data_IF_776919341163
#
_entry.id   IF_776919341163
#
_cell.length_a   1.000
_cell.length_b   1.000
_cell.length_c   1.000
_cell.angle_alpha   90.00
_cell.angle_beta   90.00
_cell.angle_gamma   90.00
#
_symmetry.space_group_name_H-M   'P 1'
#
loop_
_entity.id
_entity.type
_entity.pdbx_description
1 polymer ?
#
# COMPACT_ATOMS: atom_id res chain seq x y z
N UNK A 1 -39.63 2.71 32.88
CA UNK A 1 -40.56 1.77 31.53
C UNK A 1 -39.71 0.88 31.65
N UNK A 2 -40.31 -0.25 31.67
CA UNK A 2 -39.85 -1.70 31.28
C UNK A 2 -40.31 -2.05 30.17
N UNK A 3 -39.18 -1.06 29.07
CA UNK A 3 -39.39 -1.70 27.17
C UNK A 3 -39.21 -3.40 27.29
N UNK A 4 -40.57 -4.22 26.36
CA UNK A 4 -40.02 -6.14 26.62
C UNK A 4 -38.83 -5.85 25.45
N UNK A 5 -38.24 -6.95 26.10
CA UNK A 5 -37.15 -7.14 24.85
C UNK A 5 -37.65 -7.78 23.82
N UNK A 6 -36.85 -7.27 22.42
CA UNK A 6 -37.50 -7.68 20.85
C UNK A 6 -37.35 -9.23 20.84
N UNK A 7 -38.05 -9.38 20.74
CA UNK A 7 -38.19 -11.05 20.05
C UNK A 7 -37.18 -12.17 19.99
N UNK A 8 -36.15 -10.69 19.04
CA UNK A 8 -34.88 -11.65 18.25
C UNK A 8 -34.02 -11.75 19.71
N UNK A 9 -33.91 -10.94 20.84
CA UNK A 9 -33.15 -11.77 21.96
C UNK A 9 -33.45 -12.66 22.31
N UNK A 10 -34.52 -13.47 22.55
CA UNK A 10 -34.88 -14.87 23.17
C UNK A 10 -34.77 -15.95 22.66
N UNK A 11 -34.18 -15.20 20.96
CA UNK A 11 -33.75 -16.34 19.18
C UNK A 11 -32.50 -16.35 19.76
N UNK A 12 -31.58 -15.41 19.85
CA UNK A 12 -30.01 -15.58 19.66
C UNK A 12 -30.12 -16.18 20.95
N UNK A 13 -30.28 -15.94 22.17
CA UNK A 13 -30.34 -17.21 23.34
C UNK A 13 -30.40 -18.26 23.08
N UNK A 14 -31.07 -18.93 22.34
CA UNK A 14 -31.56 -19.97 21.48
C UNK A 14 -30.73 -20.86 20.72
N UNK A 15 -29.65 -20.00 20.03
CA UNK A 15 -28.74 -20.58 18.70
C UNK A 15 -28.26 -21.45 18.82
N UNK A 16 -27.40 -22.52 18.27
CA UNK A 16 -26.69 -23.67 18.02
C UNK A 16 -25.13 -23.15 19.63
N UNK A 17 -25.28 -22.16 19.14
CA UNK A 17 -23.49 -21.37 19.80
C UNK A 17 -23.87 -20.91 21.29
N UNK A 18 -24.48 -21.44 22.07
CA UNK A 18 -24.45 -20.83 23.19
C UNK A 18 -23.71 -21.35 24.39
N UNK A 19 -22.59 -22.37 23.98
CA UNK A 19 -21.54 -23.04 25.37
C UNK A 19 -20.47 -23.73 23.85
N UNK A 20 -20.29 -23.24 23.14
CA UNK A 20 -18.74 -23.58 22.51
C UNK A 20 -18.09 -22.51 22.37
N UNK A 21 -17.13 -22.26 23.10
CA UNK A 21 -15.65 -21.28 23.12
C UNK A 21 -15.43 -21.15 21.80
N UNK A 22 -15.10 -20.02 20.74
CA UNK A 22 -14.49 -19.74 19.46
C UNK A 22 -13.38 -20.26 19.55
N UNK A 23 -12.90 -21.68 19.10
CA UNK A 23 -11.61 -22.14 19.12
C UNK A 23 -10.81 -21.51 18.37
N UNK A 24 -9.50 -21.72 18.72
CA UNK A 24 -8.32 -21.17 17.41
C UNK A 24 -8.36 -21.86 15.93
N UNK A 25 -8.87 -23.15 16.01
CA UNK A 25 -9.07 -24.16 14.44
C UNK A 25 -10.71 -23.48 13.95
N UNK A 26 -11.98 -23.45 14.50
CA UNK A 26 -12.78 -22.62 14.08
C UNK A 26 -12.35 -21.02 13.65
N UNK A 27 -11.41 -20.18 14.44
CA UNK A 27 -10.93 -18.78 13.59
C UNK A 27 -9.89 -19.50 12.33
N UNK A 28 -9.43 -20.22 12.07
CA UNK A 28 -8.54 -20.81 11.17
C UNK A 28 -9.52 -21.10 9.95
N UNK A 29 -10.72 -22.06 10.26
CA UNK A 29 -11.42 -22.25 9.53
C UNK A 29 -11.81 -21.45 8.59
N UNK A 30 -12.74 -20.23 9.62
CA UNK A 30 -13.47 -19.51 8.84
C UNK A 30 -12.33 -18.22 7.96
N UNK A 31 -11.43 -17.58 8.45
CA UNK A 31 -10.27 -17.09 7.41
C UNK A 31 -9.68 -17.70 6.15
N UNK A 32 -10.01 -19.33 6.46
CA UNK A 32 -9.88 -19.64 4.89
C UNK A 32 -11.20 -20.05 4.26
N UNK A 33 -12.21 -19.64 4.77
CA UNK A 33 -13.28 -19.41 4.05
C UNK A 33 -13.43 -18.35 3.76
N UNK A 34 -13.16 -17.20 4.10
CA UNK A 34 -13.34 -16.08 3.40
C UNK A 34 -12.00 -15.70 2.31
N UNK A 35 -10.77 -16.73 2.22
CA UNK A 35 -9.85 -16.23 1.27
C UNK A 35 -10.59 -16.92 -0.14
N UNK A 36 -11.24 -18.48 -0.03
CA UNK A 36 -11.68 -19.08 -1.20
C UNK A 36 -12.81 -19.01 -2.04
N UNK A 37 -13.68 -17.65 -1.42
CA UNK A 37 -15.05 -16.82 -1.80
C UNK A 37 -14.62 -16.20 -2.82
N UNK A 38 -13.35 -15.61 -3.73
CA UNK A 38 -13.52 -14.81 -4.42
C UNK A 38 -12.38 -15.03 -5.69
N UNK A 39 -12.69 -15.64 -6.24
CA UNK A 39 -11.52 -16.23 -7.24
C UNK A 39 -12.59 -17.99 -7.79
N UNK A 40 -13.67 -17.42 -8.56
CA UNK A 40 -13.89 -17.95 -9.81
C UNK A 40 -13.54 -17.73 -10.85
N UNK A 41 -11.94 -18.27 -11.67
CA UNK A 41 -11.78 -17.21 -13.05
C UNK A 41 -12.59 -17.96 -13.73
N UNK A 42 -12.38 -17.26 -14.83
CA UNK A 42 -13.75 -17.62 -16.06
C UNK A 42 -12.62 -18.43 -17.25
N UNK A 43 -12.90 -19.49 -17.10
CA UNK A 43 -12.79 -20.36 -18.22
C UNK A 43 -12.70 -19.51 -20.21
N UNK A 44 -11.14 -19.70 -20.34
CA UNK A 44 -11.34 -19.05 -21.74
C UNK A 44 -10.93 -20.23 -22.43
N UNK A 45 -11.55 -20.66 -23.99
CA UNK A 45 -11.86 -21.87 -24.31
C UNK A 45 -9.98 -21.90 -25.26
N UNK A 46 -9.31 -22.74 -25.37
CA UNK A 46 -8.32 -22.84 -26.32
C UNK A 46 -8.55 -23.02 -27.79
N UNK A 47 -8.08 -22.36 -28.72
CA UNK A 47 -8.27 -22.36 -30.04
C UNK A 47 -7.45 -23.40 -30.43
N UNK A 48 -7.44 -24.63 -31.10
CA UNK A 48 -6.17 -25.67 -31.11
C UNK A 48 -5.91 -24.56 -32.66
N UNK A 49 -4.47 -24.72 -32.80
CA UNK A 49 -3.76 -24.13 -34.35
C UNK A 49 -3.03 -25.65 -34.68
N UNK A 50 -3.46 -26.16 -35.26
CA UNK A 50 -2.29 -27.24 -35.70
C UNK A 50 -1.61 -27.14 -36.60
N UNK A 51 -0.38 -28.12 -36.50
CA UNK A 51 1.05 -28.35 -37.41
C UNK A 51 1.04 -27.84 -38.80
N UNK A 52 1.48 -26.59 -39.23
CA UNK A 52 2.23 -26.83 -40.64
C UNK A 52 3.26 -26.94 -40.50
N UNK A 53 4.44 -27.80 -40.41
CA UNK A 53 5.44 -27.77 -40.54
C UNK A 53 6.09 -27.64 -42.44
N UNK A 54 7.30 -27.24 -42.17
CA UNK A 54 8.27 -27.26 -43.24
C UNK A 54 7.90 -25.32 -44.31
N UNK A 55 8.54 -24.62 -44.08
CA UNK A 55 8.71 -23.29 -44.62
C UNK A 55 9.89 -22.32 -43.66
N UNK A 56 10.51 -22.57 -42.43
CA UNK A 56 11.07 -21.45 -41.72
C UNK A 56 12.48 -22.09 -41.25
N UNK A 57 13.41 -22.80 -42.15
CA UNK A 57 14.89 -22.65 -42.25
C UNK A 57 15.43 -22.04 -43.29
N UNK A 58 14.97 -21.34 -44.50
CA UNK A 58 15.66 -21.13 -45.45
C UNK A 58 15.46 -19.37 -45.57
N UNK A 59 15.55 -18.67 -44.27
CA UNK A 59 15.28 -17.23 -44.15
C UNK A 59 16.63 -16.86 -43.22
N UNK A 60 17.03 -18.16 -42.32
CA UNK A 60 18.12 -17.44 -41.42
C UNK A 60 19.44 -17.59 -42.72
N UNK A 61 19.95 -17.86 -43.63
CA UNK A 61 21.36 -17.47 -44.09
C UNK A 61 21.08 -16.32 -45.10
N UNK A 62 19.95 -14.97 -44.93
CA UNK A 62 20.87 -13.58 -46.01
C UNK A 62 21.23 -12.86 -44.95
N UNK A 63 20.90 -12.92 -43.70
CA UNK A 63 21.49 -11.63 -42.49
C UNK A 63 22.37 -11.73 -42.27
N UNK A 64 23.91 -12.35 -43.12
CA UNK A 64 24.88 -11.98 -42.17
C UNK A 64 26.12 -11.49 -43.69
N UNK A 65 25.58 -10.80 -44.64
CA UNK A 65 26.50 -9.46 -45.14
C UNK A 65 25.61 -8.33 -45.86
N UNK A 66 25.76 -7.60 -44.48
CA UNK A 66 25.48 -5.96 -44.64
C UNK A 66 25.60 -5.35 -43.37
N UNK A 67 26.98 -4.26 -43.30
CA UNK A 67 27.58 -3.52 -42.16
C UNK A 67 26.41 -3.02 -40.82
N UNK A 68 26.76 -3.01 -39.61
CA UNK A 68 26.24 -2.90 -38.28
C UNK A 68 26.03 -1.19 -38.36
N UNK A 69 25.34 -0.57 -39.18
CA UNK A 69 25.31 0.75 -38.50
C UNK A 69 24.22 0.72 -37.43
N UNK A 70 24.32 0.72 -36.51
CA UNK A 70 23.13 0.95 -35.26
C UNK A 70 23.08 2.05 -35.34
N UNK A 71 22.00 2.58 -35.66
CA UNK A 71 21.35 4.24 -35.38
C UNK A 71 19.95 3.15 -34.29
N UNK A 72 20.75 3.66 -32.87
CA UNK A 72 19.65 3.12 -32.13
C UNK A 72 18.76 4.12 -31.83
N UNK A 73 17.80 3.84 -32.74
CA UNK A 73 16.08 4.43 -32.94
C UNK A 73 15.92 4.85 -31.23
N UNK A 74 16.06 5.81 -30.71
CA UNK A 74 15.47 6.60 -29.50
C UNK A 74 14.16 6.64 -29.70
N UNK A 75 13.35 5.35 -29.11
CA UNK A 75 12.30 5.80 -28.90
C UNK A 75 12.07 6.70 -27.94
N UNK A 76 11.81 8.09 -27.97
CA UNK A 76 11.78 9.14 -27.62
C UNK A 76 10.20 9.02 -27.51
N UNK A 77 9.32 8.18 -26.56
CA UNK A 77 7.67 8.56 -25.92
C UNK A 77 7.76 9.65 -26.37
N UNK A 78 7.04 10.31 -27.58
CA UNK A 78 6.26 11.81 -27.76
C UNK A 78 5.50 11.66 -26.60
N UNK A 79 6.09 12.69 -25.59
CA UNK A 79 5.05 13.09 -24.47
C UNK A 79 4.38 14.12 -25.33
N UNK A 80 3.33 14.35 -25.68
CA UNK A 80 2.58 15.09 -26.17
C UNK A 80 2.33 16.68 -24.75
N UNK A 81 2.78 17.32 -25.93
CA UNK A 81 2.76 19.41 -24.98
C UNK A 81 1.00 19.21 -24.54
N UNK A 82 0.48 19.00 -23.35
CA UNK A 82 -0.37 19.83 -22.90
C UNK A 82 -1.69 18.86 -21.80
N UNK A 83 -0.98 18.33 -21.15
CA UNK A 83 -1.40 17.67 -20.11
C UNK A 83 -0.68 17.40 -19.19
N UNK A 84 -0.96 18.56 -18.20
CA UNK A 84 -0.51 19.00 -16.91
C UNK A 84 -0.27 17.89 -16.46
N UNK A 85 0.68 17.15 -15.47
CA UNK A 85 0.44 16.32 -14.53
C UNK A 85 0.18 16.24 -13.66
N UNK A 86 -1.23 15.22 -12.95
CA UNK A 86 -1.75 16.16 -11.58
C UNK A 86 -0.76 15.07 -10.93
N UNK A 87 -0.25 16.02 -9.92
CA UNK A 87 0.55 15.76 -9.05
C UNK A 87 0.06 15.24 -7.58
N UNK A 88 -0.57 14.17 -6.38
CA UNK A 88 -1.45 14.23 -5.83
C UNK A 88 -0.60 13.93 -4.79
N UNK A 89 0.63 13.40 -4.31
CA UNK A 89 1.10 13.53 -3.63
C UNK A 89 3.03 14.06 -3.71
N UNK A 90 3.56 14.55 -2.73
CA UNK A 90 4.90 14.75 -2.77
C UNK A 90 5.73 14.65 -1.77
N UNK A 91 6.91 13.94 -1.59
CA UNK A 91 8.17 14.09 -0.77
C UNK A 91 9.37 14.78 -1.41
N UNK A 92 10.14 15.65 -0.77
CA UNK A 92 11.48 16.48 -1.01
C UNK A 92 12.60 16.12 -0.29
N UNK A 93 13.51 15.88 -0.79
CA UNK A 93 14.79 15.42 -0.61
C UNK A 93 15.67 16.71 -0.83
N UNK A 94 16.75 17.01 -0.60
CA UNK A 94 17.99 17.66 -1.18
C UNK A 94 18.29 17.34 -2.49
N UNK A 95 18.08 15.95 -2.85
CA UNK A 95 18.33 15.92 -4.06
C UNK A 95 17.49 15.94 -5.14
N UNK A 96 16.38 15.54 -4.82
CA UNK A 96 15.17 15.52 -5.63
C UNK A 96 14.05 15.63 -4.83
N UNK A 97 12.89 15.03 -6.01
CA UNK A 97 11.32 14.65 -5.35
C UNK A 97 10.77 13.51 -5.85
N UNK A 98 9.98 12.60 -4.53
CA UNK A 98 9.07 11.90 -4.95
C UNK A 98 7.81 12.25 -5.11
N UNK A 99 7.32 11.57 -6.39
CA UNK A 99 5.72 12.24 -6.55
C UNK A 99 4.79 10.79 -6.76
N UNK A 100 4.00 11.13 -6.05
CA UNK A 100 2.38 10.03 -6.71
C UNK A 100 1.69 11.01 -8.11
N UNK A 101 1.87 10.41 -9.20
CA UNK A 101 1.51 10.68 -10.40
C UNK A 101 0.02 9.97 -10.78
N UNK A 102 -1.01 10.96 -11.17
CA UNK A 102 -2.68 10.21 -11.70
C UNK A 102 -2.03 9.73 -12.98
N UNK A 103 -2.06 8.38 -12.94
CA UNK A 103 -1.84 7.96 -14.57
C UNK A 103 -2.90 8.49 -15.42
N UNK A 104 -3.89 8.52 -15.55
CA UNK A 104 -4.91 9.27 -16.05
C UNK A 104 -5.86 10.38 -15.14
N UNK A 105 -6.97 11.30 -15.49
CA UNK A 105 -7.71 11.64 -14.67
C UNK A 105 -8.64 10.90 -13.76
N UNK A 106 -7.82 11.69 -12.64
CA UNK A 106 -8.80 11.30 -11.07
C UNK A 106 -10.34 11.33 -11.35
N UNK A 107 -11.07 9.95 -10.71
CA UNK A 107 -12.51 9.92 -10.42
C UNK A 107 -11.86 11.41 -9.16
N UNK A 108 -12.97 12.06 -9.47
CA UNK A 108 -13.09 13.38 -8.03
C UNK A 108 -14.77 13.37 -7.63
N UNK A 109 -14.71 13.21 -6.44
CA UNK A 109 -16.38 13.50 -5.81
C UNK A 109 -16.16 14.31 -4.46
N UNK A 110 -17.16 15.09 -3.81
CA UNK A 110 -17.29 15.09 -2.70
C UNK A 110 -17.69 14.17 -1.46
N UNK A 111 -17.09 13.92 -0.34
CA UNK A 111 -17.86 13.25 0.62
C UNK A 111 -19.23 12.87 0.99
N UNK A 112 -19.70 14.70 0.49
CA UNK A 112 -21.04 14.77 1.12
C UNK A 112 -21.73 14.07 2.20
N UNK A 113 -20.94 13.86 3.16
CA UNK A 113 -21.31 13.36 4.66
C UNK A 113 -20.47 13.44 5.81
N UNK A 114 -20.19 14.07 7.11
CA UNK A 114 -19.25 13.52 7.70
C UNK A 114 -18.77 12.28 8.07
N UNK A 115 -17.53 11.69 7.70
CA UNK A 115 -16.88 9.98 8.16
C UNK A 115 -16.01 10.32 8.76
N UNK A 116 -15.47 8.77 9.35
CA UNK A 116 -14.04 8.45 9.91
C UNK A 116 -12.73 9.32 9.10
N UNK A 117 -12.72 8.96 7.75
CA UNK A 117 -12.17 9.60 6.67
C UNK A 117 -11.69 11.27 6.81
N UNK A 118 -13.01 11.57 6.65
CA UNK A 118 -13.08 13.40 6.39
C UNK A 118 -14.25 13.80 6.68
N UNK A 119 -14.29 15.45 6.78
CA UNK A 119 -15.24 15.97 6.65
C UNK A 119 -16.70 15.88 5.36
N UNK A 120 -17.90 16.44 5.16
CA UNK A 120 -18.28 15.98 4.43
C UNK A 120 -18.63 17.27 2.86
N UNK A 121 -17.36 18.03 3.15
CA UNK A 121 -16.78 19.22 2.48
C UNK A 121 -15.37 18.29 1.46
N UNK A 122 -14.72 17.60 2.16
CA UNK A 122 -13.83 17.14 1.80
C UNK A 122 -13.85 16.05 0.29
N UNK A 123 -12.91 16.17 -0.69
CA UNK A 123 -12.59 15.35 -1.80
C UNK A 123 -12.06 13.98 -1.52
N UNK A 124 -12.67 13.16 -2.41
CA UNK A 124 -12.09 11.77 -2.78
C UNK A 124 -11.32 12.41 -3.94
N UNK A 125 -10.87 11.32 -4.32
CA UNK A 125 -9.74 11.45 -5.43
C UNK A 125 -9.23 9.67 -5.36
N UNK A 126 -9.77 8.93 -6.91
CA UNK A 126 -9.42 7.93 -7.10
C UNK A 126 -9.39 7.73 -8.49
N UNK A 127 -8.10 6.84 -8.32
CA UNK A 127 -7.05 6.60 -9.91
C UNK A 127 -6.11 5.71 -9.19
N UNK A 128 -5.42 5.27 -10.23
CA UNK A 128 -4.40 4.70 -10.69
C UNK A 128 -3.39 5.60 -10.52
N UNK A 129 -2.49 5.55 -10.03
CA UNK A 129 -0.62 6.21 -9.62
C UNK A 129 0.50 6.09 -9.92
N UNK A 130 1.10 6.37 -10.77
CA UNK A 130 3.09 6.27 -10.79
C UNK A 130 3.31 7.03 -9.75
N UNK A 131 4.51 6.14 -8.77
CA UNK A 131 5.08 6.65 -7.72
C UNK A 131 6.34 6.92 -8.47
N UNK A 132 6.76 8.26 -8.59
CA UNK A 132 8.17 8.43 -9.73
C UNK A 132 8.94 9.25 -8.50
N UNK A 133 10.75 9.20 -8.82
CA UNK A 133 11.24 10.17 -8.33
C UNK A 133 12.48 11.12 -9.08
N UNK A 134 12.04 11.99 -9.14
CA UNK A 134 12.80 12.64 -9.94
C UNK A 134 14.17 12.99 -9.31
N UNK A 135 15.68 12.96 -10.07
CA UNK A 135 17.02 13.02 -9.14
C UNK A 135 17.88 13.41 -10.45
N UNK A 136 18.53 14.45 -9.90
CA UNK A 136 19.20 15.09 -10.93
C UNK A 136 19.01 15.35 -12.66
N UNK A 137 17.69 15.42 -12.91
CA UNK A 137 16.90 16.16 -14.10
C UNK A 137 16.50 14.24 -14.59
N UNK A 138 16.87 13.16 -14.25
CA UNK A 138 16.92 12.04 -14.35
C UNK A 138 15.21 11.38 -13.62
N UNK A 139 13.95 10.97 -14.25
CA UNK A 139 12.48 10.39 -13.79
C UNK A 139 12.69 9.16 -13.79
N UNK A 140 12.87 8.17 -12.98
CA UNK A 140 13.03 7.04 -12.46
C UNK A 140 11.35 6.96 -12.02
N UNK A 141 10.63 5.50 -12.20
CA UNK A 141 8.91 4.77 -11.73
C UNK A 141 9.87 3.98 -10.49
N UNK A 142 9.06 4.08 -9.36
CA UNK A 142 9.05 3.31 -7.89
C UNK A 142 8.63 2.67 -8.29
N UNK A 143 7.28 2.64 -8.13
CA UNK A 143 5.80 1.86 -8.18
C UNK A 143 4.74 2.50 -8.77
N UNK A 144 3.61 1.34 -8.67
CA UNK A 144 2.39 1.96 -9.11
C UNK A 144 1.12 1.38 -7.74
N UNK A 145 0.70 2.16 -7.56
CA UNK A 145 -0.41 1.92 -7.00
C UNK A 145 -1.93 2.05 -7.86
N UNK A 146 -2.53 1.48 -7.61
CA UNK A 146 -3.91 0.70 -8.33
C UNK A 146 -5.26 1.23 -7.36
N UNK A 147 -6.10 1.90 -7.75
CA UNK A 147 -7.23 2.01 -7.63
C UNK A 147 -7.22 2.45 -6.17
N UNK A 148 -6.35 3.16 -5.72
CA UNK A 148 -6.38 4.19 -4.58
C UNK A 148 -7.24 5.14 -4.95
N UNK A 149 -7.73 5.63 -3.18
CA UNK A 149 -8.60 6.64 -3.13
C UNK A 149 -7.86 7.21 -2.13
N UNK A 150 -7.47 8.70 -2.81
CA UNK A 150 -7.04 9.83 -1.70
C UNK A 150 -8.52 10.59 -1.11
N UNK A 151 -8.82 10.97 0.23
CA UNK A 151 -9.24 11.76 1.13
C UNK A 151 -8.86 13.19 1.29
N UNK A 152 -8.71 13.87 0.96
CA UNK A 152 -7.76 15.41 1.66
C UNK A 152 -9.03 16.69 1.43
N UNK A 153 -8.72 17.37 2.37
CA UNK A 153 -9.78 18.71 2.77
C UNK A 153 -9.57 19.49 1.14
N UNK A 154 -8.44 19.53 0.09
CA UNK A 154 -8.01 20.71 -0.86
C UNK A 154 -8.11 19.09 -1.86
N UNK A 155 -7.42 20.12 -3.20
CA UNK A 155 -7.16 19.99 -4.42
C UNK A 155 -5.69 19.76 -4.21
N UNK A 156 -4.85 20.25 -3.08
CA UNK A 156 -3.59 20.31 -3.38
C UNK A 156 -2.58 19.06 -3.16
N UNK A 157 -1.62 19.11 -3.59
CA UNK A 157 -0.35 17.27 -3.69
C UNK A 157 -0.53 17.23 -1.54
N UNK A 158 -0.25 16.31 -1.66
CA UNK A 158 0.21 15.81 -0.27
C UNK A 158 1.27 15.95 0.01
N UNK A 159 1.86 16.59 1.06
CA UNK A 159 3.34 16.56 1.70
C UNK A 159 3.08 15.17 2.29
N UNK A 160 3.94 14.65 1.65
CA UNK A 160 4.89 13.41 2.56
C UNK A 160 5.36 13.55 3.64
N UNK A 161 5.26 12.67 4.82
CA UNK A 161 6.24 12.85 5.72
C UNK A 161 7.59 12.17 5.69
N UNK A 162 8.82 13.43 5.77
CA UNK A 162 10.14 12.85 5.37
C UNK A 162 10.75 12.15 7.00
N UNK A 163 10.81 10.99 6.89
CA UNK A 163 11.70 10.60 8.52
C UNK A 163 13.30 10.14 8.01
N UNK A 164 13.74 10.71 8.61
CA UNK A 164 15.58 10.78 8.46
C UNK A 164 16.04 9.71 8.87
N UNK A 165 16.61 8.52 7.74
CA UNK A 165 17.32 6.85 8.51
C UNK A 165 18.62 7.34 8.39
N UNK A 166 19.60 6.81 8.61
CA UNK A 166 20.94 7.31 8.47
C UNK A 166 21.41 6.89 7.05
N UNK A 167 20.70 6.24 6.70
CA UNK A 167 21.30 5.69 5.22
C UNK A 167 20.53 6.12 3.98
N UNK A 168 19.37 6.18 4.82
CA UNK A 168 18.32 6.74 3.60
C UNK A 168 17.31 8.04 4.26
N UNK A 169 16.54 8.49 3.27
CA UNK A 169 15.22 9.20 3.42
C UNK A 169 14.24 8.38 3.28
N UNK A 170 13.25 8.45 4.19
CA UNK A 170 11.82 7.68 4.51
C UNK A 170 11.22 8.60 4.03
N UNK A 171 9.97 8.16 3.16
CA UNK A 171 8.73 8.98 2.82
C UNK A 171 7.72 8.18 3.42
N UNK A 172 6.71 8.96 4.23
CA UNK A 172 5.22 8.21 4.18
C UNK A 172 4.02 8.72 3.70
N UNK A 173 3.76 8.16 2.89
CA UNK A 173 2.44 8.31 1.90
C UNK A 173 1.32 7.92 2.63
N UNK A 174 0.40 8.80 3.31
CA UNK A 174 -1.15 8.45 4.05
C UNK A 174 -2.11 9.10 3.24
N UNK A 175 -2.65 8.17 2.26
CA UNK A 175 -3.64 8.92 1.17
C UNK A 175 -5.39 9.93 2.04
N UNK A 176 -5.19 9.21 3.00
CA UNK A 176 -5.99 9.53 4.13
C UNK A 176 -5.25 10.52 4.75
N UNK A 177 -5.72 11.76 5.59
CA UNK A 177 -5.55 12.54 6.74
C UNK A 177 -6.32 12.42 7.90
N UNK A 178 -7.46 11.42 8.10
CA UNK A 178 -7.97 10.88 9.19
C UNK A 178 -8.73 9.34 8.78
N UNK A 179 -8.66 8.79 10.24
CA UNK A 179 -9.19 7.54 10.37
C UNK A 179 -9.86 7.33 11.85
N UNK A 180 -10.84 6.30 11.80
CA UNK A 180 -11.04 5.93 13.19
C UNK A 180 -10.54 4.68 13.55
N UNK A 181 -9.91 3.87 13.28
CA UNK A 181 -9.44 2.73 13.27
C UNK A 181 -7.40 2.67 13.18
N UNK A 182 -7.24 3.46 12.00
CA UNK A 182 -5.50 3.24 11.71
C UNK A 182 -5.81 4.24 10.55
N UNK A 183 -5.15 4.91 10.20
CA UNK A 183 -4.28 5.70 8.96
C UNK A 183 -3.41 4.39 8.45
N UNK A 184 -3.88 4.35 7.15
CA UNK A 184 -2.84 3.22 6.40
C UNK A 184 -1.70 4.06 5.65
N UNK A 185 -0.83 3.42 5.66
CA UNK A 185 0.50 4.46 5.11
C UNK A 185 1.15 3.22 4.29
N UNK A 186 1.38 3.60 3.14
CA UNK A 186 2.48 3.57 1.90
C UNK A 186 3.95 4.31 2.25
N UNK A 187 4.93 3.46 2.36
CA UNK A 187 6.62 3.42 2.62
C UNK A 187 7.10 3.77 1.95
N UNK A 188 8.24 4.62 1.35
CA UNK A 188 9.06 4.81 0.20
C UNK A 188 10.20 4.92 0.76
N UNK A 189 11.53 4.68 0.52
CA UNK A 189 12.92 4.76 0.68
C UNK A 189 13.89 5.66 -0.45
N UNK A 190 14.48 6.58 -0.18
CA UNK A 190 15.67 6.78 -1.27
C UNK A 190 17.21 7.05 -0.25
N UNK A 191 17.94 6.11 -1.22
CA UNK A 191 18.83 5.57 -0.37
C UNK A 191 20.08 6.92 -0.54
N UNK A 192 20.76 7.18 0.03
CA UNK A 192 21.40 8.26 0.62
C UNK A 192 23.10 8.14 -0.16
N UNK A 193 23.68 6.59 -0.71
CA UNK A 193 24.36 6.19 -1.33
C UNK A 193 24.21 6.00 -2.75
N UNK A 194 23.15 5.42 -3.04
CA UNK A 194 22.72 5.38 -4.21
C UNK A 194 22.09 5.87 -4.86
N UNK A 195 21.46 6.94 -3.98
CA UNK A 195 20.22 7.72 -5.32
C UNK A 195 19.01 7.20 -5.11
N UNK A 196 19.04 6.03 -5.28
CA UNK A 196 17.95 5.09 -5.99
C UNK A 196 17.09 5.26 -4.90
N UNK A 197 15.60 5.29 -5.44
CA UNK A 197 14.03 4.99 -5.04
C UNK A 197 13.73 4.31 -4.89
N UNK A 198 13.10 3.51 -3.93
CA UNK A 198 12.20 1.92 -4.10
C UNK A 198 10.99 2.13 -2.76
N UNK A 199 10.03 1.43 -3.41
CA UNK A 199 8.77 1.03 -2.48
C UNK A 199 9.59 0.10 -1.24
N UNK A 200 9.07 0.28 -0.03
CA UNK A 200 9.38 -0.47 0.90
C UNK A 200 8.07 -1.27 1.20
N UNK A 201 8.47 -2.41 1.55
CA UNK A 201 7.29 -3.32 2.14
C UNK A 201 7.13 -3.49 3.60
N UNK A 202 6.11 -3.71 4.45
CA UNK A 202 6.20 -4.00 5.73
C UNK A 202 6.02 -5.39 6.08
N UNK A 203 7.26 -6.07 7.18
CA UNK A 203 7.52 -7.20 7.46
C UNK A 203 6.89 -7.54 8.53
N UNK A 204 6.09 -8.02 9.30
CA UNK A 204 5.50 -8.68 10.58
C UNK A 204 5.78 -10.06 10.42
N UNK A 205 5.74 -10.88 11.54
CA UNK A 205 6.27 -12.31 11.79
C UNK A 205 5.64 -13.12 10.36
N UNK A 206 4.33 -12.85 9.95
CA UNK A 206 3.43 -14.13 9.25
C UNK A 206 3.13 -13.46 8.08
N UNK A 207 3.36 -11.81 8.19
CA UNK A 207 2.95 -11.08 6.93
C UNK A 207 3.92 -10.25 6.32
N UNK A 208 3.75 -10.07 5.34
CA UNK A 208 4.25 -8.96 4.11
C UNK A 208 3.07 -8.14 3.65
N UNK A 209 3.14 -6.98 3.57
CA UNK A 209 2.39 -6.00 3.34
C UNK A 209 2.92 -4.60 2.47
N UNK A 210 2.67 -4.17 1.50
CA UNK A 210 3.17 -2.92 0.87
C UNK A 210 2.46 -1.69 1.64
N UNK A 211 1.32 -2.34 2.79
CA UNK A 211 1.64 -1.10 3.97
C UNK A 211 1.29 -1.29 5.06
N UNK A 212 1.26 -0.37 6.07
CA UNK A 212 1.34 -0.29 7.57
C UNK A 212 -0.34 0.75 8.15
N UNK A 213 -0.36 0.60 9.64
CA UNK A 213 -1.17 1.73 9.90
C UNK A 213 -0.43 2.59 11.16
N UNK A 214 -0.47 3.49 11.28
CA UNK A 214 -0.74 4.34 12.52
C UNK A 214 -2.15 4.78 13.12
N UNK A 215 -1.89 5.10 14.60
CA UNK A 215 -2.51 5.39 15.45
C UNK A 215 -3.44 6.86 14.96
N UNK A 216 -5.07 7.63 14.44
CA UNK A 216 -4.96 8.63 14.50
C UNK A 216 -4.83 9.34 15.17
N UNK A 217 -4.14 10.39 15.14
CA UNK A 217 -4.15 11.93 16.07
C UNK A 217 -2.51 11.25 16.75
N UNK A 218 -1.79 10.41 16.27
CA UNK A 218 -0.09 10.12 16.41
C UNK A 218 0.46 10.58 15.12
N UNK A 219 1.86 10.44 15.27
CA UNK A 219 3.10 10.94 14.39
C UNK A 219 3.79 9.96 13.83
N UNK A 220 4.17 9.15 13.02
CA UNK A 220 5.66 8.75 12.65
C UNK A 220 6.66 9.11 12.98
N UNK A 221 7.47 8.37 13.31
CA UNK A 221 8.70 9.16 13.67
C UNK A 221 9.78 7.89 13.77
N UNK A 222 11.34 8.62 13.67
CA UNK A 222 12.30 8.05 13.73
C UNK A 222 13.06 7.94 15.47
N UNK A 223 13.25 6.93 15.50
CA UNK A 223 14.11 6.87 16.93
C UNK A 223 15.21 5.47 16.87
N UNK A 224 16.41 5.83 17.46
CA UNK A 224 17.12 4.72 17.54
C UNK A 224 17.59 4.38 15.79
N UNK A 225 17.16 4.87 14.44
CA UNK A 225 17.45 4.33 13.58
C UNK A 225 16.31 3.28 13.06
N UNK A 226 14.99 3.52 13.79
CA UNK A 226 14.07 2.91 13.59
C UNK A 226 12.79 3.67 13.66
N UNK A 227 11.97 3.05 12.47
CA UNK A 227 10.05 3.41 12.36
C UNK A 227 9.76 3.17 13.38
N UNK A 228 8.66 4.02 14.09
CA UNK A 228 7.89 4.08 15.75
C UNK A 228 7.04 4.26 14.74
N UNK A 229 5.15 3.06 15.14
CA UNK A 229 4.31 3.94 14.82
C UNK A 229 3.25 3.05 16.12
N UNK A 230 2.75 4.25 16.31
CA UNK A 230 1.72 3.99 17.68
C UNK A 230 0.59 2.93 16.89
N UNK A 231 0.60 2.50 17.76
CA UNK A 231 -0.93 1.22 17.33
C UNK A 231 -2.30 1.11 17.64
N UNK A 232 -3.12 1.06 17.37
CA UNK A 232 -4.82 1.02 17.92
C UNK A 232 -4.67 -0.59 17.91
N UNK A 233 -5.40 -1.35 19.08
CA UNK A 233 -5.45 -2.48 19.11
C UNK A 233 -6.44 -2.84 18.17
N UNK A 234 -6.52 -4.00 17.38
CA UNK A 234 -7.63 -5.28 17.71
C UNK A 234 -8.37 -5.54 16.44
N UNK A 235 -8.89 -6.64 15.80
CA UNK A 235 -10.03 -6.50 14.65
C UNK A 235 -11.38 -6.15 15.24
N UNK A 236 -11.50 -5.02 15.34
CA UNK A 236 -12.65 -4.19 16.27
C UNK A 236 -12.43 -2.55 16.84
N UNK A 237 -10.78 -2.04 16.82
CA UNK A 237 -11.06 -0.76 17.27
C UNK A 237 -10.92 -0.47 18.73
N UNK A 238 -11.24 -1.54 19.43
CA UNK A 238 -11.08 -1.16 20.77
C UNK A 238 -9.65 -2.01 21.47
N UNK A 239 -8.94 -0.77 21.28
CA UNK A 239 -8.03 -0.51 22.82
C UNK A 239 -8.12 -0.37 23.75
N UNK A 240 -7.67 -1.03 24.80
CA UNK A 240 -7.90 -0.09 26.44
C UNK A 240 -7.00 1.12 26.28
N UNK A 241 -7.69 2.02 26.61
CA UNK A 241 -6.97 3.45 26.84
C UNK A 241 -5.66 3.18 27.29
N UNK A 242 -5.26 2.06 28.33
CA UNK A 242 -3.81 2.46 29.01
C UNK A 242 -2.73 1.61 28.07
N UNK A 243 -3.16 0.69 26.93
CA UNK A 243 -2.18 0.24 26.14
C UNK A 243 -1.23 1.08 25.11
N UNK A 244 -0.48 1.72 25.09
CA UNK A 244 -0.34 2.35 24.32
C UNK A 244 1.16 1.70 23.16
N UNK A 245 0.31 0.60 22.58
CA UNK A 245 1.17 -0.24 21.90
C UNK A 245 1.89 0.10 20.76
N UNK A 246 3.50 0.21 21.00
CA UNK A 246 4.14 1.09 19.51
C UNK A 246 4.51 -0.43 19.05
N UNK A 247 4.62 0.10 17.57
CA UNK A 247 5.24 -0.88 16.59
C UNK A 247 6.57 -0.66 16.21
N UNK A 248 7.52 -1.24 16.40
CA UNK A 248 9.10 -0.90 15.78
C UNK A 248 9.55 -1.11 14.90
N UNK A 249 9.56 -0.60 13.73
CA UNK A 249 10.52 -1.12 12.63
C UNK A 249 11.99 -0.80 12.03
N UNK A 250 12.90 -1.91 12.03
CA UNK A 250 14.23 -1.68 11.05
C UNK A 250 13.89 -1.45 9.74
N UNK A 251 14.58 -0.25 9.15
CA UNK A 251 14.86 -0.43 7.44
C UNK A 251 16.21 -1.54 7.08
N UNK A 252 15.76 -2.06 5.90
CA UNK A 252 16.52 -3.14 5.63
C UNK A 252 16.20 -2.76 3.78
N UNK A 253 17.19 -2.14 3.69
CA UNK A 253 17.55 -1.76 1.83
C UNK A 253 17.91 -2.36 0.81
N UNK A 254 18.50 -3.95 1.85
CA UNK A 254 18.94 -4.76 0.59
C UNK A 254 17.36 -5.40 0.48
N UNK A 255 16.21 -5.59 1.26
CA UNK A 255 15.06 -6.26 1.25
C UNK A 255 13.85 -5.38 0.90
N UNK A 256 14.71 -4.26 0.40
CA UNK A 256 12.77 -3.02 0.60
C UNK A 256 12.24 -3.14 1.16
N UNK A 257 12.28 -3.12 2.36
CA UNK A 257 11.82 -3.78 3.80
C UNK A 257 11.92 -2.78 4.77
N UNK A 258 10.73 -3.00 5.78
CA UNK A 258 10.35 -2.41 6.97
C UNK A 258 10.17 -3.81 7.99
N UNK A 259 11.17 -3.79 8.46
CA UNK A 259 11.38 -5.22 9.61
C UNK A 259 10.89 -5.03 10.50
N UNK A 260 9.84 -5.51 11.61
CA UNK A 260 9.35 -5.26 13.16
C UNK A 260 10.62 -5.90 13.87
N UNK A 261 10.72 -4.89 14.91
CA UNK A 261 11.47 -5.78 15.96
C UNK A 261 10.71 -6.26 16.90
N UNK A 262 10.85 -7.21 17.27
CA UNK A 262 10.11 -8.38 18.28
C UNK A 262 10.88 -7.50 19.90
N UNK A 263 10.46 -6.73 20.62
CA UNK A 263 10.61 -7.23 21.63
C UNK A 263 10.41 -7.79 22.83
N UNK A 264 11.67 -8.66 23.19
CA UNK A 264 11.37 -9.78 23.64
C UNK A 264 10.81 -9.80 25.08
N UNK A 265 10.20 -8.61 25.63
CA UNK A 265 9.58 -8.36 27.01
C UNK A 265 8.54 -8.83 26.55
N UNK A 266 7.89 -10.28 26.99
CA UNK A 266 6.73 -10.47 27.61
C UNK A 266 7.43 -11.04 29.28
N UNK A 267 7.30 -10.18 29.81
CA UNK A 267 7.08 -11.02 31.27
C UNK A 267 6.34 -12.06 31.35
N UNK A 268 6.46 -12.56 31.40
CA UNK A 268 5.23 -14.44 32.16
C UNK A 268 4.69 -13.73 33.13
N UNK A 269 3.29 -13.60 33.30
CA UNK A 269 2.80 -13.88 34.41
C UNK A 269 3.11 -14.56 35.59
N UNK A 270 3.30 -14.07 36.98
CA UNK A 270 4.06 -14.77 37.92
C UNK A 270 3.00 -15.54 38.61
N UNK A 271 3.48 -17.10 38.61
CA UNK A 271 3.01 -18.05 38.84
C UNK A 271 2.37 -18.24 40.41
#
# INVERSE_FOLDING_TARGET
>A
MNEDKPDWYNRAKKAPFSDEKFTSEMKKNVHRSVIFTDSKPKRRKHLQVGFAGGLMLLTILIAFQLPFGREEQQRAGTLLPGTEETIRAQGLTDRGRLSVVAVEKEKITTLGAPSCFGLETDLSFTGNYSVRYLSHGVTGEVSTLEDITFIQPTSAAVDMIRLPFQDADVFILAPQYRDCHGIEIYAFAVDHETGHAVQLRFQEEMMVSDTSYYRPGTIPMVKDNKLVLESTEGPGGEGSSDSKLTRTYRLDLRQNAMVLVQDNTMIPPAS
#
